data_IF_871244749740
#
_entry.id   IF_871244749740
#
_cell.length_a   1.000
_cell.length_b   1.000
_cell.length_c   1.000
_cell.angle_alpha   90.00
_cell.angle_beta   90.00
_cell.angle_gamma   90.00
#
_symmetry.space_group_name_H-M   'P 1'
#
loop_
_entity.id
_entity.type
_entity.pdbx_description
1 polymer ?
#
# COMPACT_ATOMS: atom_id res chain seq x y z
N UNK A 1 46.57 -1.62 -4.46
CA UNK A 1 45.36 -2.34 -5.08
C UNK A 1 44.09 -2.43 -3.97
N UNK A 2 43.30 -1.79 -4.63
CA UNK A 2 42.24 -0.84 -4.06
C UNK A 2 41.18 -2.69 -4.70
N UNK A 3 40.69 -3.34 -3.69
CA UNK A 3 39.84 -4.38 -4.07
C UNK A 3 38.29 -3.71 -3.71
N UNK A 4 37.66 -3.78 -5.15
CA UNK A 4 35.96 -3.39 -5.16
C UNK A 4 35.20 -4.89 -4.81
N UNK A 5 34.89 -5.06 -4.05
CA UNK A 5 33.90 -6.34 -4.11
C UNK A 5 32.47 -5.13 -5.03
N UNK A 6 32.08 -5.96 -5.70
CA UNK A 6 30.91 -6.15 -6.39
C UNK A 6 29.85 -7.11 -5.90
N UNK A 7 29.33 -6.57 -5.02
CA UNK A 7 27.95 -6.97 -4.67
C UNK A 7 27.26 -6.83 -5.84
N UNK A 8 26.81 -8.30 -6.57
CA UNK A 8 26.23 -8.14 -7.43
C UNK A 8 24.57 -7.83 -7.74
N UNK A 9 24.19 -6.74 -7.30
CA UNK A 9 22.80 -6.77 -7.24
C UNK A 9 21.87 -7.26 -8.09
N UNK A 10 21.03 -8.79 -7.53
CA UNK A 10 20.30 -9.36 -8.85
C UNK A 10 18.66 -8.48 -8.61
N UNK A 11 18.75 -7.77 -9.67
CA UNK A 11 17.20 -7.22 -9.99
C UNK A 11 16.42 -8.71 -10.59
N UNK A 12 15.53 -9.34 -9.50
CA UNK A 12 14.57 -9.76 -9.90
C UNK A 12 13.45 -9.65 -11.25
N UNK A 13 14.40 -10.02 -12.18
CA UNK A 13 13.13 -10.16 -13.40
C UNK A 13 12.36 -11.48 -13.61
N UNK A 14 11.48 -11.16 -13.00
CA UNK A 14 10.22 -12.94 -13.29
C UNK A 14 9.56 -12.25 -14.26
N UNK A 15 9.65 -13.14 -15.01
CA UNK A 15 8.36 -12.60 -16.26
C UNK A 15 6.97 -12.36 -15.65
N UNK A 16 6.35 -11.78 -16.49
CA UNK A 16 4.96 -10.95 -16.11
C UNK A 16 3.99 -12.34 -15.97
N UNK A 17 3.34 -12.36 -14.65
CA UNK A 17 2.72 -13.53 -13.90
C UNK A 17 1.43 -13.79 -15.22
N UNK A 18 1.20 -14.99 -15.38
CA UNK A 18 -0.15 -14.84 -16.61
C UNK A 18 -1.25 -13.79 -16.08
N UNK A 19 -1.49 -14.10 -14.57
CA UNK A 19 -2.43 -13.01 -14.54
C UNK A 19 -2.92 -11.55 -14.63
N UNK A 20 -1.34 -10.94 -15.24
CA UNK A 20 -0.86 -9.58 -15.59
C UNK A 20 0.03 -9.43 -16.87
N UNK A 21 -1.46 -10.26 -18.13
CA UNK A 21 0.12 -10.02 -18.98
C UNK A 21 0.28 -8.83 -19.77
N UNK A 22 -0.47 -7.93 -19.34
CA UNK A 22 0.45 -6.07 -19.81
C UNK A 22 1.49 -5.60 -18.96
N UNK A 23 1.81 -5.77 -17.98
CA UNK A 23 2.25 -5.60 -16.89
C UNK A 23 3.90 -5.97 -17.13
N UNK A 24 4.61 -6.28 -18.10
CA UNK A 24 5.37 -6.46 -18.39
C UNK A 24 6.53 -5.73 -18.12
N UNK A 25 8.00 -5.78 -17.71
CA UNK A 25 9.09 -4.73 -17.43
C UNK A 25 9.53 -4.10 -18.54
N UNK A 26 9.30 -2.85 -18.68
CA UNK A 26 9.69 -2.19 -20.13
C UNK A 26 8.30 -1.63 -20.94
N UNK A 27 6.90 -2.29 -20.91
CA UNK A 27 6.06 -2.57 -21.90
C UNK A 27 5.16 -1.13 -21.03
N UNK A 28 5.06 -1.20 -19.48
CA UNK A 28 4.55 -0.37 -18.68
C UNK A 28 4.96 0.91 -18.79
N UNK A 29 3.93 1.53 -19.20
CA UNK A 29 4.47 3.77 -18.98
C UNK A 29 3.46 4.21 -18.14
N UNK A 30 3.82 4.62 -16.91
CA UNK A 30 3.17 5.04 -16.34
C UNK A 30 3.28 6.65 -15.82
N UNK A 31 1.51 7.05 -15.01
CA UNK A 31 1.76 8.57 -14.40
C UNK A 31 1.31 8.60 -13.46
N UNK A 32 1.44 9.49 -12.58
CA UNK A 32 0.29 9.93 -11.60
C UNK A 32 0.07 11.74 -11.66
N UNK A 33 -1.41 11.46 -11.30
CA UNK A 33 -1.87 12.68 -11.31
C UNK A 33 -2.87 12.62 -10.14
N UNK A 34 -2.34 13.73 -9.24
CA UNK A 34 -3.47 13.43 -8.04
C UNK A 34 -5.00 14.50 -7.92
N UNK A 35 -5.17 15.04 -9.39
CA UNK A 35 -5.96 15.72 -9.85
C UNK A 35 -6.97 15.02 -10.62
N UNK A 36 -8.77 15.00 -10.93
CA UNK A 36 -9.16 14.79 -11.67
C UNK A 36 -8.87 14.97 -12.96
N UNK A 37 -8.95 14.15 -13.61
CA UNK A 37 -8.28 14.05 -15.17
C UNK A 37 -9.72 14.01 -16.19
N UNK A 38 -9.73 14.74 -17.22
CA UNK A 38 -10.69 14.98 -18.50
C UNK A 38 -10.29 14.58 -19.54
N UNK A 39 -11.25 14.40 -20.91
CA UNK A 39 -10.90 13.47 -21.77
C UNK A 39 -9.78 14.21 -22.73
N UNK A 40 -9.44 15.16 -22.69
CA UNK A 40 -8.34 15.57 -23.55
C UNK A 40 -7.20 15.46 -22.75
N UNK A 41 -7.25 15.49 -21.61
CA UNK A 41 -5.71 15.31 -20.29
C UNK A 41 -5.60 13.26 -20.90
N UNK A 42 -6.50 12.85 -20.67
CA UNK A 42 -6.26 10.99 -21.34
C UNK A 42 -5.94 11.52 -22.10
N UNK A 43 -6.57 12.07 -23.15
CA UNK A 43 -6.32 11.53 -24.67
C UNK A 43 -4.90 12.19 -24.91
N UNK A 44 -3.85 13.00 -24.09
CA UNK A 44 -2.79 13.16 -24.42
C UNK A 44 -2.21 12.48 -23.36
N UNK A 45 -2.38 12.06 -22.30
CA UNK A 45 -1.55 10.70 -22.45
C UNK A 45 -1.60 9.53 -23.14
N UNK A 46 -2.66 8.78 -23.83
CA UNK A 46 -2.86 8.14 -23.91
C UNK A 46 -1.86 8.13 -25.56
N UNK A 47 -2.06 9.33 -25.86
CA UNK A 47 -1.35 9.63 -27.41
C UNK A 47 0.58 9.86 -27.14
N UNK A 48 1.07 9.79 -26.23
CA UNK A 48 2.42 9.74 -25.06
C UNK A 48 2.44 8.27 -24.91
N UNK A 49 1.43 7.01 -25.43
CA UNK A 49 1.55 6.15 -25.02
C UNK A 49 1.65 5.36 -23.65
N UNK A 50 0.85 6.09 -22.41
CA UNK A 50 1.31 5.93 -20.98
C UNK A 50 -0.46 4.65 -21.41
N UNK A 51 0.04 3.67 -20.46
CA UNK A 51 -1.04 2.60 -20.22
C UNK A 51 -1.17 2.32 -19.25
N UNK A 52 -1.00 3.03 -17.95
CA UNK A 52 -1.10 3.21 -16.40
C UNK A 52 -0.80 4.51 -16.03
N UNK A 53 -2.50 4.75 -15.78
CA UNK A 53 -2.73 6.23 -14.98
C UNK A 53 -3.28 5.60 -13.92
N UNK A 54 -2.43 6.69 -12.91
CA UNK A 54 -2.99 6.87 -11.69
C UNK A 54 -3.64 8.32 -11.67
N UNK A 55 -5.20 7.96 -11.37
CA UNK A 55 -5.82 9.95 -11.37
C UNK A 55 -6.40 9.87 -9.38
N UNK A 56 -6.48 10.71 -9.34
CA UNK A 56 -7.51 11.67 -8.24
C UNK A 56 -8.64 11.22 -8.26
N UNK A 57 -8.94 11.34 -9.68
CA UNK A 57 -10.52 11.33 -10.30
C UNK A 57 -10.63 11.24 -12.17
N UNK A 58 -11.86 10.57 -12.40
CA UNK A 58 -11.86 10.86 -14.45
C UNK A 58 -12.84 11.78 -14.06
N UNK A 59 -13.19 12.78 -15.37
CA UNK A 59 -14.39 12.93 -16.09
C UNK A 59 -15.15 11.22 -16.50
N UNK A 60 -16.23 10.86 -16.71
CA UNK A 60 -17.14 9.93 -17.48
C UNK A 60 -16.74 9.88 -18.63
N UNK A 61 -16.08 10.83 -19.77
CA UNK A 61 -15.48 10.41 -20.76
C UNK A 61 -14.03 10.10 -20.85
N UNK A 62 -13.27 11.02 -20.21
CA UNK A 62 -11.71 10.45 -19.63
C UNK A 62 -11.94 8.83 -19.27
N UNK A 63 -12.43 8.48 -18.46
CA UNK A 63 -13.31 7.11 -17.82
C UNK A 63 -12.67 6.27 -18.63
N UNK A 64 -13.93 6.12 -19.78
CA UNK A 64 -14.52 5.33 -21.01
C UNK A 64 -13.88 5.67 -21.94
N UNK A 65 -12.93 6.69 -22.11
CA UNK A 65 -11.48 6.46 -23.12
C UNK A 65 -10.60 6.05 -23.02
N UNK A 66 -10.45 5.82 -21.74
CA UNK A 66 -8.70 5.15 -20.98
C UNK A 66 -9.28 3.91 -21.15
N UNK A 67 -10.77 3.36 -20.84
CA UNK A 67 -10.77 2.09 -20.84
C UNK A 67 -11.21 1.64 -22.64
N UNK A 68 -11.89 2.05 -23.44
CA UNK A 68 -11.36 1.51 -24.51
C UNK A 68 -10.30 1.10 -25.29
N UNK A 69 -9.38 2.30 -24.85
CA UNK A 69 -7.82 2.04 -24.80
C UNK A 69 -7.14 1.33 -24.85
N UNK A 70 -7.61 0.44 -23.59
CA UNK A 70 -7.53 -1.03 -22.65
C UNK A 70 -5.90 -0.24 -21.91
N UNK A 71 -5.94 1.06 -21.39
CA UNK A 71 -5.75 1.67 -20.63
C UNK A 71 -5.75 1.34 -19.14
N UNK A 72 -4.86 0.81 -17.86
CA UNK A 72 -4.69 0.63 -16.84
C UNK A 72 -5.41 1.65 -16.19
N UNK A 73 -5.59 1.52 -14.56
CA UNK A 73 -6.43 2.82 -13.83
C UNK A 73 -5.81 2.12 -12.52
N UNK A 74 -4.89 2.77 -12.01
CA UNK A 74 -4.43 2.96 -10.61
C UNK A 74 -5.34 4.24 -9.40
N UNK A 75 -5.73 3.36 -8.55
CA UNK A 75 -6.10 4.25 -7.43
C UNK A 75 -5.40 4.18 -6.31
N UNK A 76 -5.26 5.40 -5.43
CA UNK A 76 -4.82 5.68 -4.01
C UNK A 76 -5.12 4.82 -3.10
N UNK A 77 -4.71 4.45 -2.30
CA UNK A 77 -5.37 3.92 -0.95
C UNK A 77 -4.08 3.96 -0.43
N UNK A 78 -4.50 4.98 1.02
CA UNK A 78 -3.22 5.12 2.00
C UNK A 78 -3.24 4.25 2.89
N UNK A 79 -3.23 2.77 3.13
CA UNK A 79 -3.00 1.76 3.96
C UNK A 79 -2.98 1.88 5.63
N UNK A 80 -3.10 3.24 5.55
CA UNK A 80 -2.94 3.24 7.59
C UNK A 80 -3.19 4.58 7.32
N UNK A 81 -3.84 5.36 6.70
CA UNK A 81 -4.69 6.86 7.39
C UNK A 81 -5.99 6.77 7.56
N UNK A 82 -6.24 7.25 8.49
CA UNK A 82 -8.05 7.04 9.37
C UNK A 82 -8.14 8.87 9.53
N UNK A 83 -8.60 9.23 8.22
CA UNK A 83 -9.67 10.51 8.22
C UNK A 83 -10.18 10.77 9.58
N UNK A 84 -9.69 11.02 10.29
CA UNK A 84 -10.76 10.81 11.71
C UNK A 84 -12.32 11.70 11.63
N UNK A 85 -12.16 12.62 11.48
CA UNK A 85 -13.51 13.43 11.56
C UNK A 85 -14.46 12.94 10.28
N UNK A 86 -13.65 12.64 9.34
CA UNK A 86 -14.79 12.11 8.10
C UNK A 86 -15.00 10.99 8.54
N UNK A 87 -14.11 10.09 8.42
CA UNK A 87 -14.24 8.12 8.66
C UNK A 87 -15.33 7.62 9.93
N UNK A 88 -14.98 8.26 11.36
CA UNK A 88 -15.56 8.06 12.25
C UNK A 88 -17.03 8.76 12.43
N UNK A 89 -17.73 9.20 12.01
CA UNK A 89 -19.00 9.40 11.64
C UNK A 89 -19.64 8.15 10.95
N UNK A 90 -18.88 8.27 9.97
CA UNK A 90 -19.51 7.11 8.26
C UNK A 90 -19.26 5.67 8.82
N UNK A 91 -18.06 5.42 9.67
CA UNK A 91 -17.60 4.09 9.89
C UNK A 91 -17.45 3.74 11.18
N UNK A 92 -18.11 4.32 12.62
CA UNK A 92 -17.93 4.60 13.80
C UNK A 92 -16.96 3.14 14.13
N UNK A 93 -17.21 2.10 13.60
CA UNK A 93 -16.25 0.40 14.08
C UNK A 93 -14.14 0.88 13.91
N UNK A 94 -13.75 2.08 12.66
CA UNK A 94 -12.98 2.42 13.10
C UNK A 94 -12.23 2.94 14.35
N UNK A 95 -12.79 3.98 15.04
CA UNK A 95 -12.61 4.31 16.45
C UNK A 95 -11.52 3.11 16.94
N UNK A 96 -12.20 2.30 16.99
CA UNK A 96 -11.89 1.08 17.81
C UNK A 96 -10.21 0.14 16.52
N UNK A 97 -10.29 0.76 15.50
CA UNK A 97 -9.53 0.31 14.58
C UNK A 97 -7.84 0.89 14.47
N UNK A 98 -7.94 2.17 15.49
CA UNK A 98 -7.22 3.16 15.08
C UNK A 98 -6.10 2.79 16.30
N UNK A 99 -4.63 2.89 15.75
CA UNK A 99 -3.96 2.79 16.79
C UNK A 99 -3.46 3.54 18.28
N UNK A 100 -3.10 2.87 19.44
CA UNK A 100 -2.79 3.34 20.64
C UNK A 100 -1.44 3.76 20.69
N UNK A 101 -1.36 4.45 21.25
CA UNK A 101 0.70 4.74 21.73
C UNK A 101 0.68 3.97 23.14
N UNK A 102 1.83 3.89 23.83
CA UNK A 102 2.00 3.24 24.86
C UNK A 102 1.07 3.85 26.19
N UNK A 103 0.77 4.71 26.44
CA UNK A 103 -0.13 5.54 27.25
C UNK A 103 -1.54 5.81 26.85
N UNK A 104 -1.95 5.35 25.63
CA UNK A 104 -3.88 5.14 25.18
C UNK A 104 -4.14 6.12 24.41
N UNK A 105 -3.47 6.75 23.86
CA UNK A 105 -3.61 7.56 22.88
C UNK A 105 -3.41 7.73 22.08
N UNK A 106 -4.68 8.07 20.68
CA UNK A 106 -4.51 7.96 19.29
C UNK A 106 -3.16 8.46 18.74
N UNK A 107 -2.31 7.40 17.97
CA UNK A 107 -1.31 7.95 16.86
C UNK A 107 -1.63 8.52 16.02
N UNK A 108 -1.32 10.14 15.99
CA UNK A 108 -1.28 11.12 15.01
C UNK A 108 0.28 11.08 14.18
N UNK A 109 -0.05 10.98 12.88
CA UNK A 109 0.78 10.87 12.13
C UNK A 109 1.05 11.96 11.21
N UNK A 110 2.25 11.87 10.74
CA UNK A 110 2.35 13.33 10.16
C UNK A 110 2.49 14.57 10.84
N UNK A 111 2.28 14.77 12.03
CA UNK A 111 1.94 15.83 12.89
C UNK A 111 0.54 16.41 12.40
N UNK A 112 -0.21 15.38 12.03
CA UNK A 112 -1.59 16.61 11.38
C UNK A 112 -2.45 16.13 12.32
N UNK A 113 -3.19 16.48 12.93
CA UNK A 113 -3.92 16.24 14.02
C UNK A 113 -5.50 15.85 13.11
N UNK A 114 -5.50 16.12 12.40
CA UNK A 114 -6.93 15.32 11.20
C UNK A 114 -6.29 13.54 11.13
N UNK A 115 -5.18 13.31 10.87
CA UNK A 115 -4.68 11.86 10.58
C UNK A 115 -4.51 10.96 11.70
N UNK A 116 -5.36 10.04 12.20
CA UNK A 116 -4.75 8.87 12.61
C UNK A 116 -4.01 7.77 12.17
N UNK A 117 -3.27 6.83 12.70
CA UNK A 117 -2.95 5.31 12.29
C UNK A 117 -4.00 4.34 12.10
N UNK A 118 -4.11 3.62 11.26
CA UNK A 118 -4.83 2.16 11.51
C UNK A 118 -3.85 0.89 11.72
N UNK A 119 -4.69 -0.21 12.84
CA UNK A 119 -4.34 -0.89 13.27
C UNK A 119 -4.37 -1.96 12.44
N UNK A 120 -3.04 -2.34 11.74
CA UNK A 120 -3.34 -3.87 11.07
C UNK A 120 -3.90 -5.49 11.64
N UNK A 121 -3.89 -5.25 13.07
CA UNK A 121 -4.44 -6.16 14.03
C UNK A 121 -5.71 -6.59 14.02
N UNK A 122 -6.79 -5.14 13.16
CA UNK A 122 -7.90 -4.67 13.85
C UNK A 122 -8.91 -5.08 12.22
N UNK A 123 -9.17 -6.33 12.67
CA UNK A 123 -10.50 -6.62 11.86
C UNK A 123 -11.24 -5.55 11.48
N UNK A 124 -11.71 -4.21 11.78
CA UNK A 124 -12.35 -3.28 11.13
C UNK A 124 -11.65 -2.45 10.33
N UNK A 125 -10.33 -2.28 10.48
CA UNK A 125 -9.45 -2.03 9.18
C UNK A 125 -9.24 -2.30 7.80
N UNK A 126 -8.88 -3.90 8.23
CA UNK A 126 -8.86 -4.81 6.92
C UNK A 126 -10.12 -4.87 6.25
N UNK A 127 -10.99 -4.91 6.54
CA UNK A 127 -12.36 -5.06 5.70
C UNK A 127 -12.80 -3.58 5.21
N UNK A 128 -12.63 -2.44 5.55
CA UNK A 128 -12.40 -1.15 5.71
C UNK A 128 -11.73 -1.02 4.43
N UNK A 129 -10.58 -1.52 4.31
CA UNK A 129 -9.36 -1.36 3.16
C UNK A 129 -10.15 -2.29 1.99
N UNK A 130 -10.75 -3.46 2.54
CA UNK A 130 -11.26 -4.45 1.55
C UNK A 130 -12.34 -4.11 0.89
N UNK A 131 -12.82 -3.23 1.41
CA UNK A 131 -14.33 -2.67 0.81
C UNK A 131 -14.10 -1.33 0.12
N UNK A 132 -13.05 -0.20 0.39
CA UNK A 132 -12.25 0.21 -0.31
C UNK A 132 -12.18 -0.09 -1.98
N UNK A 133 -11.39 -1.22 -1.83
CA UNK A 133 -10.80 -1.90 -3.12
C UNK A 133 -11.95 -2.59 -3.77
N UNK A 134 -13.36 -2.85 -2.99
CA UNK A 134 -14.05 -3.55 -3.54
C UNK A 134 -15.29 -2.39 -4.25
N UNK A 135 -15.09 -1.34 -3.90
CA UNK A 135 -15.96 0.05 -4.54
C UNK A 135 -15.03 0.72 -5.43
N UNK A 136 -13.29 0.43 -5.52
CA UNK A 136 -12.58 0.73 -6.51
C UNK A 136 -12.81 -0.21 -7.99
N UNK A 137 -12.91 -0.93 -7.65
CA UNK A 137 -13.11 -2.59 -8.73
C UNK A 137 -14.58 -2.42 -9.09
N UNK A 138 -15.56 -2.23 -8.31
CA UNK A 138 -17.17 -1.42 -8.96
C UNK A 138 -17.01 -0.57 -9.74
N UNK A 139 -15.94 0.15 -9.76
CA UNK A 139 -15.65 1.50 -10.62
C UNK A 139 -14.90 1.42 -12.09
N UNK A 140 -14.60 -0.25 -12.26
CA UNK A 140 -13.63 -0.21 -13.42
C UNK A 140 -12.36 0.05 -12.84
N UNK A 141 -11.28 0.61 -11.75
CA UNK A 141 -10.16 0.69 -11.60
C UNK A 141 -9.39 -1.23 -11.31
N UNK A 142 -8.32 -1.17 -11.89
CA UNK A 142 -7.89 -2.93 -12.12
C UNK A 142 -6.26 -2.26 -11.38
N UNK A 143 -6.22 -1.60 -10.78
CA UNK A 143 -5.09 -1.31 -10.29
C UNK A 143 -5.14 -0.56 -8.72
N UNK A 144 -4.16 -0.95 -7.86
CA UNK A 144 -4.11 -0.63 -6.59
C UNK A 144 -2.57 0.17 -5.75
N UNK A 145 -2.44 1.46 -5.82
CA UNK A 145 -1.38 2.09 -5.18
C UNK A 145 -1.26 2.35 -3.81
N UNK A 146 -0.63 1.49 -3.19
CA UNK A 146 -0.84 1.41 -1.55
C UNK A 146 0.39 2.40 -1.07
N UNK A 147 0.28 3.63 -0.53
CA UNK A 147 0.59 4.58 -0.06
C UNK A 147 0.88 4.47 1.51
N UNK A 148 2.04 4.94 2.22
CA UNK A 148 2.58 4.54 3.53
C UNK A 148 2.33 3.19 4.23
N UNK A 149 2.37 2.18 3.64
CA UNK A 149 2.86 0.82 3.88
C UNK A 149 3.86 0.78 5.09
N UNK A 150 3.89 1.71 6.04
CA UNK A 150 4.80 1.94 7.36
C UNK A 150 4.03 1.22 8.53
N UNK A 151 5.02 0.70 9.17
CA UNK A 151 4.90 -0.51 10.13
C UNK A 151 5.35 0.97 11.54
N UNK A 152 3.67 0.98 12.05
CA UNK A 152 3.93 1.44 13.74
C UNK A 152 3.32 0.79 13.86
N UNK A 153 3.89 0.58 15.43
CA UNK A 153 3.24 -0.49 16.35
C UNK A 153 1.92 0.09 17.00
N UNK A 154 1.39 -0.79 17.80
CA UNK A 154 0.14 -0.33 18.52
C UNK A 154 0.06 -1.24 19.86
N UNK A 155 -0.38 -0.55 20.94
CA UNK A 155 -0.83 -0.82 22.30
C UNK A 155 -2.04 -1.00 22.41
N UNK A 156 -3.11 -1.14 21.94
CA UNK A 156 -4.77 -1.93 21.98
C UNK A 156 -4.83 -3.02 22.30
N UNK A 157 -5.68 -3.23 23.25
CA UNK A 157 -5.92 -4.14 23.62
C UNK A 157 -5.30 -5.87 23.12
N UNK A 158 -5.91 -5.62 21.84
CA UNK A 158 -5.94 -6.59 21.01
C UNK A 158 -4.28 -6.81 20.41
N UNK A 159 -3.56 -5.75 19.67
CA UNK A 159 -2.03 -5.88 20.12
C UNK A 159 -1.24 -6.78 21.58
N UNK A 160 -1.58 -5.95 22.28
CA UNK A 160 -1.32 -6.48 23.97
C UNK A 160 -1.53 -7.80 23.85
N UNK A 161 -2.84 -8.51 23.52
CA UNK A 161 -3.36 -9.88 23.81
C UNK A 161 -2.26 -10.74 22.29
N UNK A 162 -2.38 -10.00 21.37
CA UNK A 162 -1.70 -11.22 20.53
C UNK A 162 0.16 -11.15 20.47
N UNK A 163 0.42 -10.23 21.07
CA UNK A 163 2.39 -9.98 21.41
C UNK A 163 2.17 -11.05 22.60
N UNK A 164 1.55 -11.12 23.36
CA UNK A 164 1.94 -12.44 24.30
C UNK A 164 1.46 -13.60 23.67
N UNK A 165 1.01 -13.76 22.93
CA UNK A 165 0.82 -14.69 22.25
C UNK A 165 1.91 -15.10 21.31
N UNK A 166 2.31 -14.48 20.38
CA UNK A 166 3.51 -14.30 19.34
C UNK A 166 4.54 -14.71 20.37
N UNK A 167 5.17 -13.71 21.50
CA UNK A 167 6.03 -13.47 21.96
C UNK A 167 6.30 -14.93 22.94
N UNK A 168 5.22 -15.82 23.32
CA UNK A 168 5.59 -17.12 23.70
C UNK A 168 5.92 -18.04 22.96
N UNK A 169 5.23 -17.79 21.77
CA UNK A 169 5.70 -18.65 20.66
C UNK A 169 6.90 -18.55 19.80
N UNK A 170 7.33 -17.71 19.74
CA UNK A 170 8.95 -17.25 19.60
C UNK A 170 10.30 -17.24 20.20
N UNK A 171 9.83 -17.27 22.19
CA UNK A 171 10.89 -17.22 22.90
C UNK A 171 10.29 -18.32 23.50
N UNK A 172 9.33 -19.12 24.10
CA UNK A 172 9.17 -19.25 25.10
C UNK A 172 8.99 -19.03 25.86
N UNK A 173 8.48 -17.29 26.23
CA UNK A 173 8.16 -16.52 27.31
C UNK A 173 6.87 -15.53 27.00
N UNK A 174 6.08 -15.44 27.76
CA UNK A 174 5.11 -14.44 27.65
C UNK A 174 5.89 -13.06 28.25
N UNK A 175 5.81 -11.93 27.42
CA UNK A 175 5.99 -10.52 27.21
C UNK A 175 5.11 -9.54 27.07
N UNK A 176 5.12 -8.52 27.86
CA UNK A 176 4.11 -7.54 27.55
C UNK A 176 4.25 -6.31 26.79
N UNK A 177 3.67 -6.25 25.83
CA UNK A 177 4.20 -5.31 24.87
C UNK A 177 4.35 -3.96 25.50
N UNK A 178 5.51 -3.45 25.42
CA UNK A 178 6.06 -1.88 25.45
C UNK A 178 6.49 -1.84 27.12
N UNK A 179 6.59 -3.04 27.93
CA UNK A 179 6.95 -3.18 29.03
C UNK A 179 8.30 -3.23 29.28
N UNK A 180 8.86 -2.38 30.62
CA UNK A 180 10.30 -2.75 30.56
C UNK A 180 10.89 -4.42 30.80
N UNK A 181 11.77 -4.15 29.77
CA UNK A 181 12.61 -6.19 29.81
C UNK A 181 11.71 -6.58 28.75
N UNK A 182 10.52 -5.72 28.17
CA UNK A 182 10.59 -6.66 26.67
C UNK A 182 11.79 -6.38 25.89
N UNK A 183 11.92 -7.40 25.02
CA UNK A 183 13.16 -6.99 23.84
C UNK A 183 12.41 -6.50 22.80
N UNK A 184 13.02 -5.43 22.23
CA UNK A 184 12.63 -4.48 21.59
C UNK A 184 12.75 -5.28 19.63
N UNK A 185 13.82 -5.78 19.68
CA UNK A 185 13.41 -6.93 18.43
C UNK A 185 12.28 -7.68 18.30
N UNK A 186 11.84 -8.01 19.09
CA UNK A 186 10.45 -9.03 19.40
C UNK A 186 9.35 -7.94 19.12
N UNK A 187 9.51 -6.81 19.56
CA UNK A 187 8.16 -6.09 19.32
C UNK A 187 8.31 -5.35 18.26
N UNK A 188 9.03 -5.27 17.24
CA UNK A 188 9.80 -5.20 15.72
C UNK A 188 9.01 -6.14 15.03
N UNK A 189 9.44 -7.44 15.23
CA UNK A 189 9.58 -8.54 14.34
C UNK A 189 7.60 -8.78 14.53
N UNK A 190 6.99 -8.37 15.92
CA UNK A 190 5.84 -9.06 15.65
C UNK A 190 5.17 -7.96 14.99
N UNK A 191 5.45 -6.57 14.87
CA UNK A 191 4.68 -5.00 14.46
C UNK A 191 5.09 -5.68 12.60
N UNK A 192 5.81 -6.31 12.03
CA UNK A 192 6.63 -6.45 10.66
C UNK A 192 5.43 -7.33 10.56
N UNK A 193 5.56 -8.50 11.73
CA UNK A 193 4.59 -10.20 11.04
C UNK A 193 3.32 -9.93 10.99
N UNK A 194 2.86 -8.88 11.18
CA UNK A 194 1.67 -8.36 11.70
C UNK A 194 0.84 -7.48 10.37
N UNK A 195 2.09 -7.05 9.88
CA UNK A 195 2.27 -5.98 8.90
C UNK A 195 1.95 -7.32 7.39
N UNK A 196 2.96 -8.33 7.23
CA UNK A 196 2.31 -8.67 6.13
C UNK A 196 1.48 -9.66 5.92
N UNK A 197 0.82 -10.16 7.60
CA UNK A 197 -0.51 -10.75 7.74
C UNK A 197 -1.51 -10.16 6.76
N UNK A 198 -1.51 -8.52 7.22
CA UNK A 198 -2.56 -7.87 6.58
C UNK A 198 -2.16 -7.59 4.92
N UNK A 199 -1.44 -7.33 4.91
CA UNK A 199 -0.73 -7.37 2.92
C UNK A 199 -1.15 -8.43 2.01
N UNK A 200 -0.55 -9.60 3.12
CA UNK A 200 -0.88 -11.08 2.57
C UNK A 200 -2.62 -11.03 2.43
N UNK A 201 -3.44 -10.89 3.27
CA UNK A 201 -4.87 -10.88 3.36
C UNK A 201 -5.27 -9.89 2.18
N UNK A 202 -4.95 -8.51 2.09
CA UNK A 202 -5.11 -7.76 1.15
C UNK A 202 -4.65 -7.94 -0.55
N UNK A 203 -3.85 -8.86 -0.81
CA UNK A 203 -3.01 -9.35 -1.66
C UNK A 203 -4.08 -10.67 -2.20
N UNK A 204 -4.66 -11.53 -1.45
CA UNK A 204 -5.27 -12.74 -1.99
C UNK A 204 -6.89 -12.21 -1.99
N UNK A 205 -7.08 -10.86 -0.92
CA UNK A 205 -8.64 -10.24 -1.69
C UNK A 205 -8.55 -9.70 -3.17
N UNK A 206 -6.68 -9.07 -3.50
CA UNK A 206 -7.17 -8.41 -4.93
C UNK A 206 -7.16 -9.36 -6.19
N UNK A 207 -6.01 -10.61 -5.75
CA UNK A 207 -6.05 -11.67 -6.64
C UNK A 207 -7.17 -13.09 -6.97
N UNK A 208 -8.26 -13.34 -6.04
CA UNK A 208 -8.76 -14.24 -6.06
C UNK A 208 -10.11 -13.50 -6.65
N UNK A 209 -10.26 -12.65 -7.26
CA UNK A 209 -11.74 -11.54 -8.16
C UNK A 209 -11.11 -12.52 -9.43
N UNK A 210 -12.54 -12.61 -10.02
CA UNK A 210 -13.03 -12.43 -11.19
C UNK A 210 -11.35 -11.78 -11.97
N UNK A 211 -11.93 -10.46 -11.63
CA UNK A 211 -11.07 -9.85 -12.66
C UNK A 211 -10.06 -9.05 -11.56
N UNK A 212 -8.50 -9.77 -11.48
CA UNK A 212 -7.94 -9.14 -10.68
C UNK A 212 -7.42 -7.75 -10.29
N UNK A 213 -6.62 -7.46 -9.51
CA UNK A 213 -6.11 -6.28 -9.27
C UNK A 213 -4.91 -6.21 -8.88
N UNK A 214 -4.26 -5.22 -10.23
CA UNK A 214 -2.85 -5.43 -9.96
C UNK A 214 -2.18 -4.47 -8.77
N UNK A 215 -1.53 -4.63 -7.85
CA UNK A 215 -0.91 -4.35 -6.33
C UNK A 215 0.66 -3.63 -6.66
N UNK A 216 0.46 -2.32 -6.25
CA UNK A 216 1.79 -1.88 -5.83
C UNK A 216 1.99 -1.13 -5.09
N UNK A 217 2.86 -0.55 -4.51
CA UNK A 217 3.11 -0.01 -3.24
C UNK A 217 4.26 1.16 -3.18
N UNK A 218 4.47 2.01 -2.45
CA UNK A 218 5.36 3.40 -2.41
C UNK A 218 6.61 2.97 -1.86
N UNK A 219 7.72 3.09 -2.38
CA UNK A 219 9.04 2.49 -2.23
C UNK A 219 9.73 2.59 -0.68
N UNK A 220 9.07 3.33 0.21
CA UNK A 220 9.24 3.87 1.05
C UNK A 220 9.53 2.13 2.23
N UNK A 221 9.02 1.02 1.66
CA UNK A 221 8.53 0.01 2.69
C UNK A 221 9.40 -1.61 1.74
N UNK A 222 10.73 -1.18 1.50
CA UNK A 222 11.06 -2.74 0.77
C UNK A 222 10.56 -4.10 0.99
N UNK A 223 10.09 -4.52 2.42
CA UNK A 223 9.66 -5.58 2.82
C UNK A 223 8.55 -6.06 2.05
N UNK A 224 7.86 -5.32 1.54
CA UNK A 224 6.36 -5.51 0.59
C UNK A 224 6.61 -6.16 -0.37
N UNK A 225 7.86 -5.70 -1.31
CA UNK A 225 8.37 -5.98 -2.30
C UNK A 225 9.41 -7.90 -2.04
N UNK A 226 10.56 -7.35 -0.75
CA UNK A 226 11.07 -8.68 -0.70
C UNK A 226 10.10 -9.97 -0.02
N UNK A 227 8.84 -9.76 -0.07
CA UNK A 227 7.79 -10.80 0.45
C UNK A 227 7.08 -11.09 -0.50
N UNK A 228 6.62 -10.65 -2.04
CA UNK A 228 6.17 -10.68 -2.93
C UNK A 228 4.83 -10.38 -2.67
N UNK A 229 4.61 -9.22 -2.05
CA UNK A 229 3.04 -8.96 -1.47
C UNK A 229 2.59 -7.58 -2.41
N UNK A 230 3.93 -7.62 -3.80
CA UNK A 230 3.12 -6.26 -4.63
C UNK A 230 3.58 -7.08 -5.80
N UNK A 231 2.65 -6.79 -6.88
CA UNK A 231 2.95 -7.23 -8.22
C UNK A 231 3.66 -6.32 -9.03
N UNK A 232 3.94 -4.71 -8.65
CA UNK A 232 4.74 -4.06 -9.38
C UNK A 232 5.25 -2.99 -7.93
N UNK A 233 6.77 -2.48 -8.28
CA UNK A 233 7.20 -1.27 -8.03
C UNK A 233 7.11 0.00 -8.73
N UNK A 234 6.55 0.86 -7.93
CA UNK A 234 6.75 2.06 -8.64
C UNK A 234 7.63 3.25 -7.68
N UNK A 235 7.97 3.43 -8.31
CA UNK A 235 8.84 5.01 -7.38
C UNK A 235 9.01 6.11 -8.05
N UNK A 236 8.40 7.24 -7.33
CA UNK A 236 8.02 8.53 -7.80
C UNK A 236 9.37 8.92 -7.93
N UNK A 237 10.12 9.51 -9.03
CA UNK A 237 11.58 9.99 -8.72
C UNK A 237 11.90 11.40 -8.55
N UNK A 238 12.11 11.91 -7.29
CA UNK A 238 12.28 13.06 -6.49
C UNK A 238 11.44 13.78 -5.68
N UNK A 239 10.61 12.65 -5.51
CA UNK A 239 8.71 13.40 -4.56
C UNK A 239 8.37 14.40 -5.48
N UNK A 240 7.87 14.28 -6.47
CA UNK A 240 7.16 14.72 -7.92
C UNK A 240 6.67 14.11 -8.76
N UNK A 241 5.36 14.31 -9.01
CA UNK A 241 4.89 13.14 -10.61
C UNK A 241 6.24 13.19 -11.58
N UNK A 242 6.39 11.66 -11.76
CA UNK A 242 7.64 11.59 -12.76
C UNK A 242 7.51 11.84 -14.31
N UNK A 243 7.64 13.51 -14.14
CA UNK A 243 7.99 13.86 -15.36
C UNK A 243 9.24 13.66 -15.31
N UNK A 244 10.02 12.32 -16.43
CA UNK A 244 11.21 12.04 -16.92
C UNK A 244 12.36 12.93 -16.52
N UNK A 245 12.72 13.19 -15.79
CA UNK A 245 13.96 13.96 -16.21
C UNK A 245 15.21 12.80 -17.36
N UNK A 246 15.17 13.42 -18.06
CA UNK A 246 15.92 12.93 -19.78
C UNK A 246 17.04 12.51 -18.82
N UNK A 247 17.49 11.26 -19.05
CA UNK A 247 19.26 10.42 -19.26
C UNK A 247 19.14 10.60 -21.05
N UNK A 248 19.29 11.82 -21.10
CA UNK A 248 20.13 12.23 -21.94
C UNK A 248 21.33 11.45 -22.76
N UNK A 249 21.03 10.76 -23.57
CA UNK A 249 21.81 10.24 -24.59
C UNK A 249 21.40 10.05 -25.82
#
# INVERSE_FOLDING_TARGET
AVVMLVSSAWAHWAPPPEMFPWANPGAVRWTINYRTMNQDQVQALLDAQFNLIQGGGFSEEGMRLATEAGCHRMAYICSRTIYHEQLFPEHPELKDAAILTPEGEYKVIYNNPARYAGCFNRLAWLEYIKGRMDNLAERGLDCIFFDNPMTWECYCPTCKRLFREYSREHTGTEYELGAEGTPKELERWFTLDTALGFFTELRNHAHEREQPMFIVANNLTYWLVDKGLTDGLFTEAGGQAPFGRDLAG
#
